data_IF_266153694350
#
_entry.id   IF_266153694350
#
_cell.length_a   1.000
_cell.length_b   1.000
_cell.length_c   1.000
_cell.angle_alpha   90.00
_cell.angle_beta   90.00
_cell.angle_gamma   90.00
#
_symmetry.space_group_name_H-M   'P 1'
#
loop_
_entity.id
_entity.type
_entity.pdbx_description
1 polymer ?
#
# COMPACT_ATOMS: atom_id res chain seq x y z
N UNK A 1 34.53 14.49 -14.25
CA UNK A 1 34.99 13.78 -15.42
C UNK A 1 36.36 14.35 -15.92
N UNK A 2 37.39 14.20 -16.67
CA UNK A 2 38.75 14.57 -16.82
C UNK A 2 38.59 15.06 -17.95
N UNK A 3 39.41 15.91 -18.41
CA UNK A 3 39.14 16.96 -19.61
C UNK A 3 39.79 15.69 -20.85
N UNK A 4 38.75 15.90 -22.27
CA UNK A 4 39.44 15.39 -23.50
C UNK A 4 40.64 15.66 -23.56
N UNK A 5 41.65 14.91 -23.83
CA UNK A 5 42.90 15.39 -24.56
C UNK A 5 42.59 15.47 -25.84
N UNK A 6 43.16 16.95 -26.88
CA UNK A 6 43.16 17.45 -28.41
C UNK A 6 43.12 16.32 -29.51
N UNK A 7 44.16 15.32 -29.21
CA UNK A 7 43.96 13.39 -29.86
C UNK A 7 42.61 12.61 -29.85
N UNK A 8 42.11 13.02 -28.59
CA UNK A 8 41.21 12.45 -28.36
C UNK A 8 39.94 12.83 -28.96
N UNK A 9 39.97 14.70 -28.90
CA UNK A 9 38.57 15.45 -29.19
C UNK A 9 38.42 15.17 -31.13
N UNK A 10 39.74 15.23 -31.56
CA UNK A 10 39.85 15.15 -33.45
C UNK A 10 39.60 13.88 -33.77
N UNK A 11 39.87 12.76 -32.88
CA UNK A 11 39.30 11.41 -33.13
C UNK A 11 37.68 11.09 -33.11
N UNK A 12 37.42 11.51 -32.06
CA UNK A 12 35.90 11.70 -31.81
C UNK A 12 34.92 12.81 -33.24
N UNK A 13 35.13 13.92 -33.20
CA UNK A 13 35.23 14.80 -34.58
C UNK A 13 34.75 14.08 -35.91
N UNK A 14 36.37 13.63 -36.15
CA UNK A 14 36.18 12.78 -37.24
C UNK A 14 35.30 11.39 -37.42
N UNK A 15 34.80 10.88 -36.37
CA UNK A 15 33.97 10.19 -35.91
C UNK A 15 32.83 10.46 -36.05
N UNK A 16 32.51 11.12 -35.76
CA UNK A 16 30.91 12.29 -35.71
C UNK A 16 30.56 12.61 -37.37
N UNK A 17 31.65 12.94 -38.15
CA UNK A 17 31.43 13.39 -39.13
C UNK A 17 30.99 11.72 -40.56
N UNK A 18 31.26 10.67 -40.10
CA UNK A 18 30.56 9.86 -40.69
C UNK A 18 29.88 9.27 -40.09
N UNK A 19 29.03 9.11 -39.10
CA UNK A 19 27.48 9.00 -38.91
C UNK A 19 26.45 9.93 -39.25
N UNK A 20 25.48 9.39 -39.97
CA UNK A 20 24.51 9.95 -40.30
C UNK A 20 23.34 10.09 -39.43
N UNK A 21 23.68 11.05 -37.55
CA UNK A 21 23.04 11.21 -36.57
C UNK A 21 23.29 12.67 -36.36
N UNK A 22 21.91 13.49 -36.19
CA UNK A 22 21.96 14.56 -35.62
C UNK A 22 22.34 14.96 -34.56
N UNK A 23 22.81 15.82 -33.79
CA UNK A 23 23.36 16.12 -32.37
C UNK A 23 24.29 15.55 -31.57
N UNK A 24 25.11 14.72 -32.25
CA UNK A 24 26.55 14.07 -31.31
C UNK A 24 26.81 14.92 -30.37
N UNK A 25 26.87 14.68 -29.19
CA UNK A 25 28.04 14.93 -28.10
C UNK A 25 29.24 14.07 -27.64
N UNK A 26 29.95 14.40 -27.88
CA UNK A 26 31.53 13.56 -27.65
C UNK A 26 31.63 13.58 -26.20
N UNK A 27 31.58 12.26 -25.48
CA UNK A 27 31.65 11.82 -24.03
C UNK A 27 33.28 11.31 -24.52
N UNK A 28 34.51 11.35 -23.06
CA UNK A 28 35.46 11.01 -22.63
C UNK A 28 34.90 9.75 -22.24
N UNK A 29 35.89 8.71 -22.55
CA UNK A 29 35.89 7.35 -21.69
C UNK A 29 35.79 7.42 -20.54
N UNK A 30 34.48 6.88 -19.65
CA UNK A 30 34.38 7.24 -18.44
C UNK A 30 35.05 5.94 -17.49
N UNK A 31 35.79 5.86 -17.15
CA UNK A 31 36.85 5.30 -16.01
C UNK A 31 36.10 4.46 -15.41
N UNK A 32 35.48 3.30 -15.67
CA UNK A 32 34.86 2.07 -14.60
C UNK A 32 33.51 2.17 -13.94
N UNK A 33 33.20 1.92 -12.85
CA UNK A 33 31.85 2.27 -12.11
C UNK A 33 32.27 3.48 -11.17
N UNK A 34 32.62 4.98 -11.62
CA UNK A 34 32.70 5.87 -10.67
C UNK A 34 31.08 6.28 -9.93
N UNK A 35 30.68 5.87 -9.13
CA UNK A 35 29.95 6.60 -8.33
C UNK A 35 29.63 7.67 -8.46
N UNK A 36 29.06 8.67 -8.77
CA UNK A 36 28.42 10.37 -9.36
C UNK A 36 28.10 10.15 -7.95
N UNK A 37 28.43 11.19 -7.13
CA UNK A 37 27.84 12.08 -6.09
C UNK A 37 26.76 12.71 -6.48
N UNK A 38 25.78 12.55 -6.39
CA UNK A 38 24.35 13.14 -6.43
C UNK A 38 23.70 12.78 -7.63
N UNK A 39 22.51 13.32 -7.72
CA UNK A 39 21.53 12.67 -9.09
C UNK A 39 21.78 12.82 -10.20
N UNK A 40 21.66 12.02 -11.05
CA UNK A 40 21.71 11.29 -11.93
C UNK A 40 21.49 12.33 -13.15
N UNK A 41 21.83 13.61 -14.09
CA UNK A 41 20.59 14.34 -14.98
C UNK A 41 19.78 13.50 -15.45
N UNK A 42 18.59 13.79 -16.00
CA UNK A 42 17.85 12.80 -16.91
C UNK A 42 18.43 12.08 -18.44
N UNK A 43 19.12 13.03 -18.74
CA UNK A 43 19.93 12.38 -20.20
C UNK A 43 20.57 11.70 -19.87
N UNK A 44 21.33 11.13 -19.10
CA UNK A 44 22.96 10.69 -18.63
C UNK A 44 22.38 9.05 -17.91
N UNK A 45 20.80 8.88 -17.79
CA UNK A 45 20.28 7.87 -16.99
C UNK A 45 20.76 6.75 -18.17
N UNK A 46 20.43 6.64 -19.27
CA UNK A 46 20.59 5.45 -20.01
C UNK A 46 21.86 4.76 -20.78
N UNK A 47 22.93 5.61 -20.02
CA UNK A 47 24.31 5.95 -20.64
C UNK A 47 25.54 5.05 -19.33
N UNK A 48 24.47 5.76 -17.81
CA UNK A 48 24.82 4.67 -16.80
C UNK A 48 24.10 3.37 -17.02
N UNK A 49 24.64 2.77 -17.44
CA UNK A 49 24.36 0.76 -16.96
C UNK A 49 24.01 0.76 -15.40
N UNK A 50 23.28 1.16 -14.92
CA UNK A 50 23.18 0.32 -13.39
C UNK A 50 22.79 -0.65 -13.40
N UNK A 51 23.57 -1.48 -12.15
CA UNK A 51 23.77 -2.55 -12.23
C UNK A 51 22.57 -3.06 -12.07
N UNK A 52 21.81 -3.50 -13.21
CA UNK A 52 20.82 -4.03 -13.21
C UNK A 52 20.52 -5.04 -11.92
N UNK A 53 19.83 -4.40 -11.10
CA UNK A 53 19.07 -5.21 -10.12
C UNK A 53 18.67 -6.09 -10.23
N UNK A 54 18.85 -7.25 -10.62
CA UNK A 54 18.89 -9.05 -10.02
C UNK A 54 17.51 -8.26 -8.84
N UNK A 55 15.67 -8.16 -9.78
CA UNK A 55 14.99 -8.29 -9.21
C UNK A 55 15.31 -9.46 -7.72
N UNK A 56 15.75 -8.67 -6.81
CA UNK A 56 14.91 -10.05 -5.41
C UNK A 56 13.77 -10.06 -5.98
N UNK A 57 13.14 -11.23 -6.45
CA UNK A 57 11.36 -11.76 -6.79
C UNK A 57 10.71 -11.26 -5.40
N UNK A 58 9.52 -10.17 -5.57
CA UNK A 58 8.69 -9.99 -4.78
C UNK A 58 8.72 -9.70 -3.24
N UNK A 59 9.60 -9.43 -3.03
CA UNK A 59 9.61 -9.28 -1.15
C UNK A 59 9.73 -8.21 -0.86
N UNK A 60 10.39 -7.51 -1.53
CA UNK A 60 10.94 -5.68 -0.80
C UNK A 60 9.27 -5.63 -0.19
N UNK A 61 7.98 -4.90 -1.51
CA UNK A 61 6.93 -4.57 -1.07
C UNK A 61 5.87 -5.36 -0.13
N UNK A 62 6.21 -6.87 0.04
CA UNK A 62 5.64 -7.68 1.01
C UNK A 62 6.02 -7.16 2.38
N UNK A 63 7.57 -7.25 2.41
CA UNK A 63 8.12 -6.85 3.66
C UNK A 63 8.23 -5.48 4.38
N UNK A 64 8.25 -4.62 3.25
CA UNK A 64 7.50 -3.25 4.20
C UNK A 64 6.12 -3.39 4.53
N UNK A 65 5.51 -3.85 3.94
CA UNK A 65 3.63 -4.08 4.32
C UNK A 65 3.39 -4.46 5.72
N UNK A 66 4.47 -5.83 5.50
CA UNK A 66 4.47 -6.55 7.27
C UNK A 66 4.98 -6.24 8.31
N UNK A 67 6.12 -5.25 7.90
CA UNK A 67 7.06 -4.28 8.97
C UNK A 67 6.20 -3.36 9.36
N UNK A 68 5.06 -2.77 8.67
CA UNK A 68 4.79 -1.33 9.29
C UNK A 68 3.05 -1.94 9.83
N UNK A 69 2.72 -2.98 9.60
CA UNK A 69 1.40 -3.48 9.66
C UNK A 69 2.17 -4.28 11.29
N UNK A 70 2.90 -4.69 11.18
CA UNK A 70 3.60 -5.33 12.76
C UNK A 70 3.69 -4.02 13.46
N UNK A 71 4.23 -3.30 13.38
CA UNK A 71 4.22 -1.90 13.96
C UNK A 71 2.93 -1.26 14.43
N UNK A 72 2.05 -1.37 13.29
CA UNK A 72 0.78 -0.54 13.91
C UNK A 72 -0.05 -1.64 14.69
N UNK A 73 0.05 -2.70 14.59
CA UNK A 73 -0.44 -4.00 16.17
C UNK A 73 0.04 -3.97 17.37
N UNK A 74 1.14 -3.15 17.35
CA UNK A 74 1.10 -2.85 18.87
C UNK A 74 1.56 -1.88 19.05
N UNK A 75 0.26 -0.94 18.54
CA UNK A 75 -0.09 0.63 18.86
C UNK A 75 -2.03 0.47 19.12
N UNK A 76 -2.20 1.45 20.25
CA UNK A 76 -3.41 1.34 20.37
C UNK A 76 -4.23 2.36 18.89
N UNK A 77 -5.62 1.73 19.01
CA UNK A 77 -6.51 2.43 17.75
C UNK A 77 -6.15 3.80 17.23
N UNK A 78 -6.58 4.74 18.41
CA UNK A 78 -5.91 5.85 18.23
C UNK A 78 -4.51 6.25 18.15
N UNK A 79 -3.56 5.72 18.18
CA UNK A 79 -2.08 5.89 17.99
C UNK A 79 -1.68 5.45 16.51
N UNK A 80 -2.28 4.30 15.98
CA UNK A 80 -2.26 4.41 14.90
C UNK A 80 -2.67 4.98 13.48
N UNK A 81 -3.33 5.55 13.70
CA UNK A 81 -3.53 7.13 12.77
C UNK A 81 -2.86 8.15 13.34
N UNK A 82 -2.83 8.66 14.47
CA UNK A 82 -1.59 9.46 14.04
C UNK A 82 -0.16 9.41 14.17
N UNK A 83 0.28 7.97 14.10
CA UNK A 83 1.34 7.19 13.38
C UNK A 83 1.40 7.53 11.69
N UNK A 84 0.29 6.98 11.15
CA UNK A 84 0.42 6.98 9.79
C UNK A 84 0.36 8.76 9.34
N UNK A 85 -0.52 9.51 10.20
CA UNK A 85 -0.99 11.41 9.85
C UNK A 85 0.76 11.44 10.24
N UNK A 86 1.35 11.25 11.04
CA UNK A 86 2.78 11.66 10.87
C UNK A 86 3.23 11.28 9.94
N UNK A 87 3.71 10.17 9.49
CA UNK A 87 4.03 9.42 8.16
C UNK A 87 3.94 10.21 6.70
N UNK A 88 2.50 10.35 6.49
CA UNK A 88 1.90 11.32 5.91
C UNK A 88 2.58 12.40 5.65
N UNK A 89 2.89 13.25 6.78
CA UNK A 89 3.39 14.75 6.70
C UNK A 89 4.67 14.70 6.59
N UNK A 90 5.28 13.81 6.74
CA UNK A 90 6.78 13.20 6.34
C UNK A 90 7.02 13.22 5.32
N UNK A 91 6.66 12.29 4.69
CA UNK A 91 6.49 12.41 3.56
C UNK A 91 6.09 13.18 2.21
N UNK A 92 5.31 14.12 2.86
CA UNK A 92 4.58 15.69 2.22
C UNK A 92 6.11 16.54 1.97
N UNK A 93 6.30 16.56 3.54
CA UNK A 93 7.28 17.38 3.88
C UNK A 93 8.38 17.25 3.03
N UNK A 94 9.06 16.33 2.87
CA UNK A 94 10.75 16.15 1.88
C UNK A 94 10.01 16.29 0.43
N UNK A 95 8.88 15.82 -0.23
CA UNK A 95 8.30 16.62 -1.32
C UNK A 95 8.30 18.04 -1.68
N UNK A 96 7.97 18.36 -0.47
CA UNK A 96 7.88 20.33 -0.68
C UNK A 96 9.46 20.93 -0.34
N UNK A 97 10.22 20.31 0.14
CA UNK A 97 11.36 20.64 0.83
C UNK A 97 11.36 21.27 2.01
N UNK A 98 10.46 20.83 2.74
CA UNK A 98 10.23 21.46 3.79
C UNK A 98 11.26 20.39 4.93
N UNK A 99 12.22 21.03 5.80
CA UNK A 99 13.09 20.23 6.31
C UNK A 99 11.88 19.05 7.90
N UNK A 100 10.83 19.28 8.25
CA UNK A 100 9.92 19.00 8.84
C UNK A 100 8.87 18.41 8.86
N UNK A 101 8.12 17.34 9.52
CA UNK A 101 6.36 17.24 8.73
C UNK A 101 5.54 17.93 10.06
N UNK A 102 6.16 18.97 10.80
CA UNK A 102 5.54 19.69 12.05
C UNK A 102 5.07 20.90 10.45
N UNK A 103 5.86 21.46 9.59
CA UNK A 103 5.65 22.48 8.45
C UNK A 103 4.41 22.28 7.90
N UNK A 104 3.79 20.84 7.68
CA UNK A 104 3.08 20.38 6.56
C UNK A 104 1.87 20.13 7.84
N UNK A 105 0.50 20.89 7.71
CA UNK A 105 -0.74 21.01 8.82
C UNK A 105 -1.46 19.61 8.35
N UNK A 106 -2.10 19.08 9.65
CA UNK A 106 -2.54 17.58 9.40
C UNK A 106 -4.19 17.66 8.62
N UNK A 107 -4.65 18.89 9.01
CA UNK A 107 -6.05 18.89 8.17
C UNK A 107 -5.91 19.57 7.23
N UNK A 108 -4.85 20.10 6.42
CA UNK A 108 -4.64 21.70 5.36
C UNK A 108 -4.53 20.84 3.74
N UNK A 109 -5.39 20.89 3.53
CA UNK A 109 -5.24 20.55 1.76
C UNK A 109 -3.88 20.99 1.32
N UNK A 110 -3.63 19.49 0.93
CA UNK A 110 -2.53 19.20 -0.18
C UNK A 110 -2.21 20.71 -1.29
N UNK A 111 -2.89 21.00 -1.84
CA UNK A 111 -3.23 21.85 -2.69
C UNK A 111 -2.50 23.39 -2.41
N UNK A 112 -3.22 23.74 -1.02
CA UNK A 112 -3.22 24.98 -0.15
C UNK A 112 -1.66 25.15 0.36
N UNK A 113 -1.18 23.62 0.09
CA UNK A 113 0.29 23.40 0.99
C UNK A 113 1.43 23.73 0.01
N UNK A 114 1.18 23.58 -1.49
CA UNK A 114 1.67 23.19 -2.47
C UNK A 114 2.09 22.55 -2.99
N UNK A 115 1.12 21.40 -2.81
CA UNK A 115 1.34 20.22 -3.70
C UNK A 115 0.33 20.63 -5.17
N UNK A 116 1.36 20.11 -6.17
CA UNK A 116 1.00 19.89 -7.43
C UNK A 116 0.41 18.69 -8.23
N UNK A 117 -0.06 18.37 -9.33
CA UNK A 117 0.04 17.19 -10.19
C UNK A 117 1.76 16.53 -9.92
N UNK A 118 2.52 17.41 -10.13
CA UNK A 118 4.25 16.47 -10.07
C UNK A 118 4.21 15.96 -8.80
N UNK A 119 4.12 16.87 -8.31
CA UNK A 119 4.51 16.66 -6.73
C UNK A 119 3.40 15.61 -6.12
N UNK A 120 2.13 15.91 -6.52
CA UNK A 120 1.01 14.15 -5.95
C UNK A 120 1.76 13.18 -6.06
N UNK A 121 2.12 12.89 -7.28
CA UNK A 121 2.47 11.51 -7.69
C UNK A 121 4.15 11.27 -7.47
N UNK A 122 4.84 12.22 -6.91
CA UNK A 122 5.90 11.75 -6.19
C UNK A 122 5.76 11.79 -4.78
N UNK A 123 5.26 12.52 -4.05
CA UNK A 123 4.32 11.98 -2.64
C UNK A 123 3.59 10.42 -2.83
N UNK A 124 2.75 10.17 -3.70
CA UNK A 124 2.41 9.01 -4.15
C UNK A 124 3.26 7.73 -4.37
N UNK A 125 4.76 7.64 -4.98
CA UNK A 125 5.28 7.46 -5.09
C UNK A 125 6.45 6.83 -3.73
N UNK A 126 6.17 7.92 -3.27
CA UNK A 126 7.04 7.78 -1.61
C UNK A 126 6.29 7.21 -0.33
N UNK A 127 5.19 7.25 -0.37
CA UNK A 127 4.00 6.35 0.64
C UNK A 127 3.62 5.27 -0.28
N UNK A 128 4.16 4.85 -1.80
CA UNK A 128 4.10 3.20 -2.12
C UNK A 128 5.46 2.63 -1.80
N UNK A 129 6.14 3.37 -1.66
CA UNK A 129 7.93 3.05 -0.90
C UNK A 129 7.65 2.51 0.64
N UNK A 130 7.34 3.24 1.06
CA UNK A 130 7.21 3.44 2.54
C UNK A 130 5.84 2.73 3.33
N UNK A 131 4.99 2.49 2.79
CA UNK A 131 3.94 1.63 2.62
C UNK A 131 3.65 0.02 2.04
N UNK A 132 4.26 0.12 0.98
CA UNK A 132 4.92 -1.18 -0.03
C UNK A 132 3.14 -1.28 -0.32
N UNK A 133 2.46 -0.29 -0.30
CA UNK A 133 0.87 -0.59 -0.99
C UNK A 133 0.64 -0.32 -2.57
N UNK A 134 -0.29 -0.62 -3.71
CA UNK A 134 0.18 0.20 -4.64
C UNK A 134 -1.55 1.12 -4.47
N UNK A 135 -0.78 2.23 -4.55
CA UNK A 135 -1.51 3.48 -4.37
C UNK A 135 -1.97 4.14 -5.90
N UNK A 136 -3.17 4.79 -6.10
CA UNK A 136 -3.36 4.93 -7.61
C UNK A 136 -3.14 6.32 -7.47
N UNK A 137 -2.81 7.23 -8.92
CA UNK A 137 -2.43 8.26 -9.33
C UNK A 137 -3.06 9.18 -8.68
N UNK A 138 -4.58 9.21 -8.66
CA UNK A 138 -5.64 9.99 -8.13
C UNK A 138 -5.76 10.00 -6.72
N UNK A 139 -4.98 9.32 -5.79
CA UNK A 139 -5.21 9.53 -4.06
C UNK A 139 -4.94 10.57 -3.62
N UNK A 140 -3.85 11.57 -4.28
CA UNK A 140 -3.78 12.87 -3.17
C UNK A 140 -5.13 13.90 -3.79
N UNK A 141 -5.98 13.25 -4.55
CA UNK A 141 -7.04 14.46 -4.90
C UNK A 141 -8.38 13.44 -4.48
N UNK A 142 -8.13 12.68 -4.32
CA UNK A 142 -9.38 11.78 -3.36
C UNK A 142 -9.27 11.68 -2.05
N UNK A 143 -8.35 11.99 -1.36
CA UNK A 143 -7.72 12.31 -0.03
C UNK A 143 -6.80 13.42 -0.01
N UNK A 144 -7.62 14.86 0.19
CA UNK A 144 -6.77 16.02 -0.28
C UNK A 144 -6.19 16.53 1.00
N UNK A 145 -5.97 15.67 2.40
CA UNK A 145 -5.55 16.31 3.55
C UNK A 145 -4.99 14.96 3.96
N UNK A 146 -3.47 15.30 4.94
CA UNK A 146 -2.73 14.09 5.10
C UNK A 146 -3.43 13.53 6.33
N UNK A 147 -4.73 14.23 6.98
CA UNK A 147 -5.24 13.20 7.89
C UNK A 147 -6.12 12.40 7.13
N UNK A 148 -6.91 12.74 6.05
CA UNK A 148 -8.08 11.64 5.38
C UNK A 148 -7.46 10.63 4.70
N UNK A 149 -6.04 11.12 3.85
CA UNK A 149 -5.00 10.27 3.72
C UNK A 149 -4.74 8.93 4.46
N UNK A 150 -3.98 9.32 5.21
CA UNK A 150 -3.35 8.47 6.94
C UNK A 150 -4.72 7.26 7.37
N UNK A 151 -5.97 7.86 7.29
CA UNK A 151 -7.19 7.32 7.83
C UNK A 151 -7.19 6.22 6.46
N UNK A 152 -7.54 6.09 5.14
CA UNK A 152 -7.69 5.75 3.86
C UNK A 152 -6.54 4.57 3.83
N UNK A 153 -4.90 4.90 4.25
CA UNK A 153 -3.68 4.11 4.03
C UNK A 153 -4.29 3.05 5.24
N UNK A 154 -4.43 3.46 6.73
CA UNK A 154 -4.89 2.93 7.99
C UNK A 154 -5.84 1.85 7.42
N UNK A 155 -7.06 1.93 6.73
CA UNK A 155 -7.98 0.95 6.38
C UNK A 155 -7.39 0.04 5.49
N UNK A 156 -7.00 0.40 4.63
CA UNK A 156 -6.75 -0.58 3.29
C UNK A 156 -4.87 -1.51 4.03
N UNK A 157 -4.47 -1.30 4.79
CA UNK A 157 -3.48 -1.81 5.77
C UNK A 157 -4.19 -3.06 6.53
N UNK A 158 -5.27 -2.67 7.04
CA UNK A 158 -6.19 -3.59 8.11
C UNK A 158 -7.12 -4.28 7.03
N UNK A 159 -7.67 -4.35 6.06
CA UNK A 159 -8.39 -4.77 5.20
C UNK A 159 -7.58 -5.50 4.56
N UNK A 160 -6.13 -5.49 4.05
CA UNK A 160 -5.09 -6.46 3.44
C UNK A 160 -4.68 -7.77 4.51
N UNK A 161 -4.66 -6.87 5.54
CA UNK A 161 -4.28 -7.82 7.22
C UNK A 161 -5.65 -8.78 7.39
N UNK A 162 -6.37 -8.22 7.70
CA UNK A 162 -7.68 -9.26 7.90
C UNK A 162 -7.77 -10.38 6.62
N UNK A 163 -7.57 -10.15 5.62
CA UNK A 163 -7.42 -11.32 4.20
C UNK A 163 -6.20 -12.08 4.03
N UNK A 164 -5.57 -11.97 4.47
CA UNK A 164 -4.12 -12.02 4.98
C UNK A 164 -4.58 -13.56 6.07
N UNK A 165 -4.46 -12.98 7.11
CA UNK A 165 -5.20 -13.75 8.59
C UNK A 165 -6.04 -14.28 7.98
N UNK A 166 -6.97 -14.51 6.92
CA UNK A 166 -8.26 -14.97 6.98
C UNK A 166 -7.86 -16.82 6.15
N UNK A 167 -6.85 -16.52 4.84
CA UNK A 167 -6.26 -16.94 4.06
C UNK A 167 -4.94 -17.71 5.00
N UNK A 168 -4.27 -17.48 6.04
CA UNK A 168 -3.31 -18.44 6.71
C UNK A 168 -4.49 -19.34 7.48
N UNK A 169 -5.50 -18.93 8.18
CA UNK A 169 -6.46 -19.50 9.03
C UNK A 169 -7.24 -20.51 7.75
N UNK A 170 -7.75 -20.16 6.80
CA UNK A 170 -7.73 -21.22 5.59
C UNK A 170 -7.01 -22.56 5.11
N UNK A 171 -5.77 -21.97 4.56
CA UNK A 171 -4.61 -23.04 4.67
C UNK A 171 -4.28 -23.64 6.05
N UNK A 172 -4.70 -23.22 7.39
CA UNK A 172 -4.55 -23.95 8.70
C UNK A 172 -5.83 -25.39 8.47
N UNK A 173 -6.80 -25.04 8.06
CA UNK A 173 -7.87 -26.15 8.06
C UNK A 173 -7.54 -27.36 6.83
N UNK A 174 -7.21 -26.47 5.36
CA UNK A 174 -6.45 -27.98 4.40
C UNK A 174 -5.93 -28.61 5.06
N UNK A 175 -4.53 -28.07 5.89
CA UNK A 175 -3.96 -28.78 6.80
C UNK A 175 -4.09 -30.05 7.39
N UNK A 176 -5.30 -29.61 8.31
CA UNK A 176 -6.19 -30.76 9.11
C UNK A 176 -6.86 -31.57 8.34
N UNK A 177 -7.29 -31.45 7.03
CA UNK A 177 -8.07 -32.08 6.22
C UNK A 177 -7.00 -33.27 5.89
N UNK A 178 -6.39 -32.57 5.09
CA UNK A 178 -5.23 -33.85 4.65
C UNK A 178 -4.51 -34.93 5.70
N UNK A 179 -4.31 -34.17 6.86
CA UNK A 179 -3.66 -35.08 8.39
C UNK A 179 -4.64 -35.90 9.00
N UNK A 180 -6.53 -35.65 8.48
CA UNK A 180 -7.36 -36.77 8.54
C UNK A 180 -7.47 -37.95 7.55
N UNK A 181 -7.06 -37.35 5.76
CA UNK A 181 -6.93 -38.45 5.31
C UNK A 181 -6.17 -39.04 4.99
N UNK A 182 -5.35 -39.18 5.36
CA UNK A 182 -3.72 -40.09 5.81
C UNK A 182 -3.93 -41.39 6.77
N UNK A 183 -5.42 -41.28 7.76
CA UNK A 183 -5.34 -42.01 8.48
C UNK A 183 -5.07 -42.49 9.50
N UNK A 184 -4.08 -42.15 10.06
CA UNK A 184 -3.16 -42.19 11.05
C UNK A 184 -3.99 -41.84 12.80
N UNK A 185 -4.76 -41.13 12.05
CA UNK A 185 -5.74 -41.02 13.54
C UNK A 185 -6.93 -41.71 14.00
N UNK A 186 -6.39 -42.39 15.16
CA UNK A 186 -7.68 -42.74 16.14
C UNK A 186 -8.86 -42.43 15.74
N UNK A 187 -9.84 -43.14 16.00
CA UNK A 187 -11.58 -43.66 16.26
C UNK A 187 -11.45 -42.20 17.87
N UNK A 188 -11.09 -42.44 18.53
CA UNK A 188 -11.56 -41.45 19.56
C UNK A 188 -10.81 -40.10 19.64
N UNK A 189 -9.76 -39.67 18.58
CA UNK A 189 -9.27 -38.56 18.36
C UNK A 189 -10.08 -38.06 17.00
N UNK A 190 -10.71 -38.86 15.97
CA UNK A 190 -11.96 -38.17 15.58
C UNK A 190 -13.31 -37.90 15.80
N UNK A 191 -13.71 -38.87 16.76
CA UNK A 191 -14.95 -38.19 17.66
C UNK A 191 -14.82 -37.27 18.40
N UNK A 192 -13.58 -36.84 19.49
CA UNK A 192 -12.84 -35.46 19.73
C UNK A 192 -12.69 -34.24 18.85
N UNK A 193 -12.17 -34.52 17.66
CA UNK A 193 -12.33 -33.47 16.36
C UNK A 193 -13.32 -33.00 16.35
N UNK A 194 -14.24 -34.13 15.96
CA UNK A 194 -15.92 -33.72 15.07
C UNK A 194 -16.58 -33.12 16.50
N UNK A 195 -16.76 -32.82 17.42
CA UNK A 195 -17.28 -32.05 18.30
C UNK A 195 -16.91 -30.71 18.99
N UNK A 196 -15.32 -31.02 18.90
CA UNK A 196 -14.75 -29.38 19.05
C UNK A 196 -15.05 -28.78 17.49
N UNK A 197 -15.29 -29.04 16.48
CA UNK A 197 -15.90 -28.22 15.04
C UNK A 197 -17.29 -28.05 15.08
N UNK A 198 -17.83 -29.21 15.49
CA UNK A 198 -19.19 -28.62 16.04
C UNK A 198 -19.23 -27.62 17.04
N UNK A 199 -18.79 -27.57 17.41
CA UNK A 199 -18.75 -26.06 19.26
C UNK A 199 -18.50 -25.03 18.00
N UNK A 200 -17.14 -24.84 17.33
CA UNK A 200 -16.68 -23.79 16.51
C UNK A 200 -17.54 -23.37 15.36
N UNK A 201 -18.19 -24.28 14.89
CA UNK A 201 -19.33 -23.91 13.85
C UNK A 201 -20.66 -23.09 14.81
N UNK A 202 -20.92 -23.74 15.81
CA UNK A 202 -22.17 -23.14 16.71
C UNK A 202 -21.75 -21.63 17.15
N UNK A 203 -20.44 -21.45 17.46
CA UNK A 203 -19.77 -20.46 17.96
C UNK A 203 -20.15 -19.05 16.64
N UNK A 204 -19.70 -19.50 15.88
CA UNK A 204 -19.28 -18.87 14.59
C UNK A 204 -20.86 -18.07 14.29
N UNK A 205 -21.75 -19.59 14.08
CA UNK A 205 -23.18 -18.67 14.01
C UNK A 205 -23.86 -17.98 14.69
N UNK A 206 -23.57 -18.03 16.08
CA UNK A 206 -23.75 -17.02 16.63
C UNK A 206 -23.11 -15.38 16.82
N UNK A 207 -21.53 -15.70 16.28
CA UNK A 207 -20.99 -14.33 16.08
C UNK A 207 -21.91 -13.69 14.90
N UNK A 208 -22.25 -14.18 13.57
CA UNK A 208 -22.93 -13.87 12.42
C UNK A 208 -24.05 -13.32 12.45
N UNK A 209 -25.01 -14.06 13.09
CA UNK A 209 -25.86 -13.11 14.14
C UNK A 209 -25.93 -11.89 14.54
N UNK A 210 -25.21 -12.08 15.75
CA UNK A 210 -24.97 -10.59 16.34
C UNK A 210 -24.38 -9.58 15.59
N UNK A 211 -23.35 -9.94 14.59
CA UNK A 211 -22.86 -9.20 13.35
C UNK A 211 -23.89 -8.35 12.56
N UNK A 212 -25.12 -9.40 12.26
CA UNK A 212 -26.19 -9.13 11.15
C UNK A 212 -27.25 -8.30 11.92
N UNK A 213 -27.28 -8.04 13.07
CA UNK A 213 -28.45 -6.98 13.91
C UNK A 213 -27.38 -6.21 14.49
N UNK A 214 -26.20 -6.00 14.32
CA UNK A 214 -25.29 -4.68 14.58
C UNK A 214 -25.31 -4.12 13.31
N UNK A 215 -25.44 -4.45 11.97
CA UNK A 215 -25.25 -3.87 10.36
C UNK A 215 -26.76 -3.75 10.90
N UNK A 216 -27.94 -3.94 11.18
CA UNK A 216 -29.06 -3.12 10.89
C UNK A 216 -29.16 -1.95 12.05
N UNK A 217 -28.62 -1.91 13.57
CA UNK A 217 -28.52 -0.76 14.01
C UNK A 217 -27.55 0.50 13.28
N UNK A 218 -26.65 -0.21 12.28
CA UNK A 218 -25.86 0.88 12.40
C UNK A 218 -26.39 1.72 11.02
N UNK A 219 -27.25 0.48 9.90
CA UNK A 219 -28.13 0.97 8.93
C UNK A 219 -29.33 2.00 9.82
N UNK A 220 -29.82 2.10 11.16
CA UNK A 220 -30.76 2.63 11.03
C UNK A 220 -30.40 3.96 11.69
N UNK A 221 -28.87 3.83 11.93
CA UNK A 221 -28.61 5.00 12.94
C UNK A 221 -28.12 5.59 11.71
N UNK A 222 -27.72 5.57 10.37
CA UNK A 222 -27.51 6.15 9.32
C UNK A 222 -28.47 6.77 8.59
N UNK A 223 -29.73 5.73 8.38
CA UNK A 223 -30.83 6.17 7.69
C UNK A 223 -31.48 7.41 7.87
N UNK A 224 -31.62 8.26 6.66
CA UNK A 224 -32.55 9.24 7.09
C UNK A 224 -33.97 8.99 7.61
N UNK A 225 -34.80 9.89 8.46
CA UNK A 225 -36.15 9.91 9.25
C UNK A 225 -37.29 9.44 8.35
N UNK A 226 -36.87 9.83 6.55
CA UNK A 226 -38.18 9.27 5.70
C UNK A 226 -37.72 7.57 5.11
N UNK A 227 -36.52 7.35 5.15
CA UNK A 227 -35.76 6.04 4.68
C UNK A 227 -36.41 4.73 5.92
N UNK A 228 -36.34 5.32 7.48
CA UNK A 228 -36.25 4.71 8.59
C UNK A 228 -38.16 4.60 8.45
N UNK A 229 -38.77 5.23 8.45
CA UNK A 229 -40.26 5.25 8.21
C UNK A 229 -41.10 4.17 6.86
N UNK A 230 -40.08 4.36 5.66
CA UNK A 230 -40.24 3.68 4.23
C UNK A 230 -39.50 2.01 4.54
N UNK A 231 -38.66 1.81 5.32
CA UNK A 231 -38.43 0.31 5.50
C UNK A 231 -39.50 -0.31 6.78
N UNK A 232 -40.38 0.54 8.00
CA UNK A 232 -41.08 0.02 8.76
C UNK A 232 -42.50 0.10 8.01
N UNK A 233 -43.10 0.65 6.94
CA UNK A 233 -43.98 0.24 5.63
C UNK A 233 -44.13 -0.85 5.43
N UNK A 234 -42.72 -1.15 4.73
CA UNK A 234 -42.18 -2.22 3.92
C UNK A 234 -42.21 -3.41 4.88
N UNK A 235 -41.91 -3.62 5.78
CA UNK A 235 -42.26 -4.76 6.61
C UNK A 235 -43.36 -5.18 7.63
N UNK A 236 -43.98 -3.96 8.23
CA UNK A 236 -45.37 -4.16 8.46
C UNK A 236 -46.77 -4.46 7.08
N UNK A 237 -46.34 -3.37 5.92
CA UNK A 237 -46.92 -4.16 4.59
C UNK A 237 -46.79 -5.88 4.46
N UNK A 238 -45.91 -6.45 4.99
CA UNK A 238 -45.89 -7.94 4.25
C UNK A 238 -46.91 -9.05 5.55
N UNK A 239 -47.20 -8.14 6.74
CA UNK A 239 -47.68 -9.11 7.66
C UNK A 239 -49.36 -9.09 7.54
N UNK A 240 -49.63 -7.91 6.91
CA UNK A 240 -51.31 -7.71 6.80
C UNK A 240 -52.01 -8.56 5.81
N UNK A 241 -51.31 -9.04 4.76
CA UNK A 241 -51.98 -10.25 3.28
C UNK A 241 -51.90 -11.95 3.84
N UNK A 242 -51.84 -11.91 5.22
CA UNK A 242 -52.02 -13.42 5.73
C UNK A 242 -53.06 -13.61 6.18
#
# INVERSE_FOLDING_TARGET
>A
MPPLTEEQGLALLDAAMTLDEPYLVPIGRAAGPSRMPGAVPALLRGLVRGARRVAESGGGSTGTVTALAARLAGLREGDRLRHLTGLVRTEAAAVLGHGSAQSVEADRDFHDLGVDSLTALELRNRLTAVTGLRLPATLVFDHPTPAVLAAHLLGVLLDRRDTADGAALLGQLDRLDEALADGDTDRATRDALSLRLRRMLEKLRILDAQNAEDGVAERLEAASADEVLAFIDNELGRLSDR
#
